data_IF_259944542254
#
_entry.id   IF_259944542254
#
_cell.length_a   1.000
_cell.length_b   1.000
_cell.length_c   1.000
_cell.angle_alpha   90.00
_cell.angle_beta   90.00
_cell.angle_gamma   90.00
#
_symmetry.space_group_name_H-M   'P 1'
#
loop_
_entity.id
_entity.type
_entity.pdbx_description
1 polymer ?
#
# COMPACT_ATOMS: atom_id res chain seq x y z
N UNK A 1 -1.97 18.41 -25.64
CA UNK A 1 -1.19 17.33 -25.27
C UNK A 1 -0.61 17.20 -24.15
N UNK A 2 -1.00 17.15 -22.99
CA UNK A 2 -0.53 17.46 -21.74
C UNK A 2 -1.56 16.79 -20.57
N UNK A 3 -1.57 15.49 -20.25
CA UNK A 3 -2.39 15.04 -19.17
C UNK A 3 -1.56 13.48 -18.63
N UNK A 4 -0.74 12.93 -19.45
CA UNK A 4 0.39 11.82 -19.64
C UNK A 4 1.73 11.68 -18.48
N UNK A 5 2.38 12.74 -18.50
CA UNK A 5 3.72 12.99 -17.73
C UNK A 5 3.36 13.15 -16.25
N UNK A 6 2.25 13.80 -15.89
CA UNK A 6 1.85 13.94 -14.19
C UNK A 6 1.11 12.80 -14.40
N UNK A 7 0.69 11.59 -14.84
CA UNK A 7 0.49 10.56 -14.42
C UNK A 7 1.35 9.49 -13.84
N UNK A 8 2.79 9.41 -15.24
CA UNK A 8 3.39 8.20 -14.80
C UNK A 8 4.64 8.19 -13.87
N UNK A 9 4.65 9.35 -13.06
CA UNK A 9 5.46 9.55 -11.76
C UNK A 9 4.37 8.70 -10.54
N UNK A 10 3.39 9.43 -10.91
CA UNK A 10 2.38 8.44 -9.43
C UNK A 10 2.33 6.84 -9.58
N UNK A 11 2.40 6.68 -10.86
CA UNK A 11 2.83 4.95 -10.50
C UNK A 11 3.92 4.09 -10.22
N UNK A 12 5.29 5.00 -10.48
CA UNK A 12 6.32 4.36 -10.67
C UNK A 12 6.40 5.11 -8.89
N UNK A 13 6.22 5.60 -8.29
CA UNK A 13 6.05 6.00 -6.81
C UNK A 13 5.31 4.69 -6.48
N UNK A 14 3.97 4.08 -6.23
CA UNK A 14 3.67 2.96 -5.67
C UNK A 14 4.15 2.06 -5.71
N UNK A 15 4.90 1.37 -6.69
CA UNK A 15 6.18 0.45 -6.99
C UNK A 15 7.54 0.55 -6.29
N UNK A 16 7.45 1.91 -6.12
CA UNK A 16 9.10 2.17 -5.48
C UNK A 16 8.95 1.74 -4.04
N UNK A 17 7.54 2.78 -3.15
CA UNK A 17 7.52 2.56 -1.72
C UNK A 17 7.25 0.95 -1.46
N UNK A 18 6.40 0.21 -2.25
CA UNK A 18 6.18 -1.51 -2.61
C UNK A 18 7.54 -2.40 -2.14
N UNK A 19 8.48 -1.72 -3.16
CA UNK A 19 9.87 -3.08 -3.45
C UNK A 19 10.62 -1.92 -1.62
N UNK A 20 10.35 -0.91 -1.31
CA UNK A 20 10.87 -0.45 0.42
C UNK A 20 10.35 -1.38 1.14
N UNK A 21 9.09 -1.88 1.13
CA UNK A 21 8.01 -2.64 2.30
C UNK A 21 8.46 -3.85 2.10
N UNK A 22 8.43 -4.27 0.62
CA UNK A 22 8.75 -5.64 0.60
C UNK A 22 10.40 -6.07 0.99
N UNK A 23 11.18 -4.93 1.22
CA UNK A 23 12.53 -5.40 1.80
C UNK A 23 12.15 -5.10 3.49
N UNK A 24 11.47 -4.07 4.29
CA UNK A 24 11.14 -3.87 5.30
C UNK A 24 10.31 -5.84 5.62
N UNK A 25 9.11 -6.30 5.28
CA UNK A 25 8.72 -7.37 5.15
C UNK A 25 9.54 -7.83 5.43
N UNK A 26 10.74 -8.69 4.64
CA UNK A 26 11.40 -9.96 4.49
C UNK A 26 12.70 -9.86 5.75
N UNK A 27 12.96 -8.28 6.41
CA UNK A 27 13.83 -8.35 7.75
C UNK A 27 12.66 -8.85 9.10
N UNK A 28 11.84 -8.38 8.59
CA UNK A 28 10.59 -7.75 10.23
C UNK A 28 10.32 -9.65 10.09
N UNK A 29 9.89 -10.38 8.93
CA UNK A 29 9.74 -12.02 8.80
C UNK A 29 10.29 -12.71 10.11
N UNK A 30 11.86 -12.29 9.36
CA UNK A 30 12.39 -13.12 10.66
C UNK A 30 13.33 -12.84 11.83
N UNK A 31 12.99 -11.38 12.77
CA UNK A 31 13.16 -10.53 13.88
C UNK A 31 12.24 -10.49 14.76
N UNK A 32 10.51 -9.86 14.16
CA UNK A 32 9.37 -9.38 14.26
C UNK A 32 9.03 -10.39 15.27
N UNK A 33 8.34 -10.76 16.30
CA UNK A 33 7.08 -11.50 16.75
C UNK A 33 5.61 -11.46 15.72
N UNK A 34 5.50 -12.59 15.48
CA UNK A 34 4.19 -12.51 14.88
C UNK A 34 2.71 -11.21 14.88
N UNK A 35 2.45 -11.67 16.20
CA UNK A 35 1.49 -10.37 16.87
C UNK A 35 1.70 -9.00 16.67
N UNK A 36 3.47 -8.80 16.78
CA UNK A 36 3.90 -7.39 16.74
C UNK A 36 3.85 -6.16 15.69
N UNK A 37 3.37 -5.05 15.54
CA UNK A 37 2.76 -4.07 14.73
C UNK A 37 4.18 -3.81 14.27
N UNK A 38 4.25 -3.46 12.73
CA UNK A 38 5.30 -3.58 12.16
C UNK A 38 5.21 -1.91 11.39
N UNK A 39 5.89 -0.79 11.51
CA UNK A 39 5.44 0.29 10.46
C UNK A 39 6.40 0.14 9.12
N UNK A 40 4.98 0.02 8.29
CA UNK A 40 5.61 -0.32 7.19
C UNK A 40 5.22 1.50 6.63
N UNK A 41 5.84 1.74 5.26
CA UNK A 41 5.28 2.55 4.54
C UNK A 41 4.05 3.02 3.60
N UNK A 42 3.40 3.88 3.82
CA UNK A 42 2.13 4.22 3.26
C UNK A 42 2.38 4.10 1.26
N UNK A 43 1.27 3.40 1.13
CA UNK A 43 1.25 3.27 -0.25
C UNK A 43 0.47 4.15 -0.86
N UNK A 44 0.28 5.52 -0.86
CA UNK A 44 -0.79 6.16 -1.27
C UNK A 44 -0.15 6.58 -2.91
N UNK A 45 -0.94 7.12 -3.29
CA UNK A 45 -0.79 7.72 -4.97
C UNK A 45 0.31 9.04 -4.23
N UNK A 46 0.35 9.75 -3.07
CA UNK A 46 1.42 11.13 -3.21
C UNK A 46 2.66 10.34 -3.27
N UNK A 47 3.58 10.63 -3.76
CA UNK A 47 5.12 10.00 -3.80
C UNK A 47 5.58 11.49 -3.01
N UNK A 48 5.31 12.51 -2.49
CA UNK A 48 5.77 12.69 -1.12
C UNK A 48 5.61 12.53 0.41
N UNK A 49 4.92 11.24 0.29
CA UNK A 49 4.50 10.62 1.62
C UNK A 49 5.70 9.93 1.88
N UNK A 50 5.68 10.07 3.68
CA UNK A 50 6.62 9.31 4.28
C UNK A 50 5.78 8.47 5.68
N UNK A 51 4.30 8.73 5.70
CA UNK A 51 3.56 7.72 6.17
C UNK A 51 4.03 7.07 6.56
N UNK A 52 3.41 6.10 7.75
CA UNK A 52 3.91 4.79 8.43
C UNK A 52 2.46 4.18 8.71
N UNK A 53 1.94 2.81 7.99
CA UNK A 53 1.00 2.15 8.63
C UNK A 53 1.28 0.81 9.26
N UNK A 54 1.15 1.15 10.43
CA UNK A 54 1.46 -0.11 11.42
C UNK A 54 0.44 -0.98 11.13
N UNK A 55 1.26 -2.25 11.13
CA UNK A 55 -0.04 -3.48 10.72
C UNK A 55 1.37 -5.12 11.25
N UNK A 56 0.95 -6.01 11.13
CA UNK A 56 1.64 -7.09 11.36
C UNK A 56 2.07 -7.73 10.07
N UNK A 57 3.39 -8.25 9.81
CA UNK A 57 3.83 -8.81 8.69
C UNK A 57 2.59 -9.79 8.18
N UNK A 58 2.01 -10.30 8.74
CA UNK A 58 0.59 -11.51 8.41
C UNK A 58 0.04 -10.74 7.32
N UNK A 59 -0.41 -9.20 8.24
CA UNK A 59 -1.20 -8.53 7.36
C UNK A 59 -0.61 -7.86 6.13
N UNK A 60 0.40 -7.48 6.19
CA UNK A 60 0.91 -7.11 4.97
C UNK A 60 1.33 -8.39 3.41
N UNK A 61 1.69 -9.59 4.19
CA UNK A 61 1.35 -10.83 3.36
C UNK A 61 -0.08 -10.90 2.46
N UNK A 62 -1.14 -11.27 3.29
CA UNK A 62 -2.55 -11.26 3.05
C UNK A 62 -3.30 -9.92 1.91
N UNK A 63 -2.53 -8.70 2.24
CA UNK A 63 -2.60 -7.73 1.39
C UNK A 63 -2.27 -8.03 0.08
N UNK A 64 -0.78 -8.25 0.05
CA UNK A 64 -0.44 -8.54 -1.14
C UNK A 64 -0.40 -9.51 -1.79
N UNK A 65 -1.05 -10.42 -1.14
CA UNK A 65 -1.06 -11.56 -2.19
C UNK A 65 -2.21 -10.95 -3.66
N UNK A 66 -2.29 -10.02 -3.93
CA UNK A 66 -3.23 -9.39 -4.90
C UNK A 66 -2.23 -8.63 -5.17
N UNK A 67 -1.52 -8.57 -6.14
CA UNK A 67 -0.41 -7.43 -6.93
C UNK A 67 -0.93 -5.66 -6.97
N UNK A 68 -2.66 -5.96 -7.31
CA UNK A 68 -3.09 -4.48 -7.17
C UNK A 68 -3.61 -3.73 -6.16
N UNK A 69 -3.27 -4.44 -4.54
CA UNK A 69 -3.50 -4.03 -3.46
C UNK A 69 -2.52 -3.38 -2.88
N UNK A 70 -2.72 -2.16 -2.11
CA UNK A 70 -2.01 -1.76 -1.36
C UNK A 70 -2.55 -0.68 -0.14
N UNK A 71 -1.82 -0.91 0.91
CA UNK A 71 -2.18 0.09 2.56
C UNK A 71 -2.01 1.08 2.40
N UNK A 72 -2.62 2.00 2.57
CA UNK A 72 -2.91 3.72 3.21
C UNK A 72 -3.11 3.87 4.35
N UNK A 73 -2.67 5.37 4.74
CA UNK A 73 -3.17 5.90 6.06
C UNK A 73 -4.32 6.46 5.67
N UNK A 74 -5.94 6.33 6.21
CA UNK A 74 -6.97 6.69 6.33
C UNK A 74 -6.69 7.79 5.53
N UNK A 75 -8.08 8.11 4.91
CA UNK A 75 -8.35 9.28 4.03
C UNK A 75 -6.93 9.60 3.17
N UNK A 76 -5.98 9.20 2.59
CA UNK A 76 -4.61 9.46 1.87
C UNK A 76 -4.95 9.09 0.17
N UNK A 77 -4.39 9.87 -0.17
CA UNK A 77 -4.61 9.81 -1.74
C UNK A 77 -4.98 8.61 -2.75
N UNK A 78 -5.81 8.60 -3.17
CA UNK A 78 -6.18 7.31 -4.62
C UNK A 78 -5.50 7.57 -5.72
N UNK A 79 -4.95 6.53 -6.31
CA UNK A 79 -4.29 7.04 -7.87
C UNK A 79 -5.68 6.58 -8.57
N UNK A 80 -5.56 7.22 -10.10
CA UNK A 80 -6.78 7.25 -10.70
C UNK A 80 -7.24 5.98 -11.03
N UNK A 81 -8.37 5.31 -10.93
CA UNK A 81 -8.83 3.47 -10.89
C UNK A 81 -8.48 3.12 -10.07
N UNK A 82 -8.15 3.47 -8.67
CA UNK A 82 -7.66 2.84 -7.36
C UNK A 82 -9.56 3.38 -6.52
N UNK A 83 -10.02 2.37 -6.12
CA UNK A 83 -10.65 2.65 -4.43
C UNK A 83 -10.79 2.12 -3.18
N UNK A 84 -10.93 2.20 -2.22
CA UNK A 84 -10.91 1.19 -0.87
C UNK A 84 -12.15 0.33 -0.95
N UNK A 85 -11.00 -0.73 -0.77
CA UNK A 85 -12.17 -1.87 -0.61
C UNK A 85 -12.22 -2.46 0.41
N UNK A 86 -11.40 -2.61 1.63
CA UNK A 86 -11.38 -2.54 2.87
C UNK A 86 -10.99 -1.79 4.14
N UNK A 87 -11.17 -0.92 4.75
CA UNK A 87 -11.09 0.16 6.23
C UNK A 87 -10.42 -0.85 7.06
N UNK A 88 -9.44 -0.96 7.45
CA UNK A 88 -9.26 -0.94 8.81
C UNK A 88 -8.80 -0.49 9.81
N UNK A 89 -9.05 -1.11 11.44
CA UNK A 89 -9.18 0.29 12.39
C UNK A 89 -7.34 1.12 12.60
N UNK A 90 -6.54 0.56 11.81
CA UNK A 90 -5.12 1.68 11.88
C UNK A 90 -5.11 2.27 10.47
N UNK A 91 -5.63 1.63 9.07
CA UNK A 91 -5.63 2.04 7.32
C UNK A 91 -6.24 1.61 6.46
N UNK A 92 -6.45 1.85 5.26
CA UNK A 92 -7.31 1.63 4.34
C UNK A 92 -6.14 0.18 3.45
N UNK A 93 -7.32 -0.67 2.89
CA UNK A 93 -6.86 -0.90 1.80
C UNK A 93 -7.37 -0.95 0.54
N UNK A 94 -6.24 -0.19 -0.71
CA UNK A 94 -7.34 0.04 -1.36
C UNK A 94 -6.23 -0.60 -3.00
N UNK A 95 -7.14 -0.81 -3.99
CA UNK A 95 -7.24 -1.32 -5.36
C UNK A 95 -7.58 -1.07 -6.48
N UNK A 96 -6.50 -0.92 -7.70
CA UNK A 96 -6.50 -0.53 -8.67
C UNK A 96 -8.16 -1.66 -9.82
N UNK A 97 -8.16 -2.87 -8.99
CA UNK A 97 -9.08 -3.77 -9.46
C UNK A 97 -10.29 -3.42 -8.68
N UNK A 98 -11.34 -2.90 -9.64
CA UNK A 98 -12.76 -2.74 -8.90
C UNK A 98 -13.40 -4.34 -8.88
N UNK A 99 -13.13 -4.98 -7.91
CA UNK A 99 -13.66 -6.30 -7.63
C UNK A 99 -14.79 -6.11 -8.40
N UNK A 100 -15.06 -6.96 -9.59
CA UNK A 100 -16.23 -7.32 -10.07
C UNK A 100 -16.46 -8.71 -9.06
N UNK A 101 -17.62 -7.95 -7.81
CA UNK A 101 -18.37 -9.27 -7.38
C UNK A 101 -19.44 -9.91 -7.75
N UNK A 102 -19.09 -10.90 -9.06
CA UNK A 102 -19.88 -12.23 -9.41
C UNK A 102 -20.50 -12.98 -8.63
#
# INVERSE_FOLDING_TARGET
MEGSARNDWLIENQQTVRSANERLQAVAAGVVPTDQLVPFLCECADGSCLGRVDMKVAEYDEIHSDRDRYSIIHDHELANGEAVIEERALFDVVSKRMNQAV
#
